data_IF_644986521824
#
_entry.id   IF_644986521824
#
_cell.length_a   1.000
_cell.length_b   1.000
_cell.length_c   1.000
_cell.angle_alpha   90.00
_cell.angle_beta   90.00
_cell.angle_gamma   90.00
#
_symmetry.space_group_name_H-M   'P 1'
#
loop_
_entity.id
_entity.type
_entity.pdbx_description
1 polymer ?
#
# COMPACT_ATOMS: atom_id res chain seq x y z
N UNK A 1 -24.30 -1.66 11.59
CA UNK A 1 -23.11 -2.46 10.69
C UNK A 1 -21.77 -2.06 11.29
N UNK A 2 -21.09 -3.21 11.64
CA UNK A 2 -19.76 -3.05 12.72
C UNK A 2 -18.68 -2.33 11.46
N UNK A 3 -18.19 -1.50 12.10
CA UNK A 3 -17.10 -0.71 11.27
C UNK A 3 -15.75 -1.53 10.47
N UNK A 4 -15.97 -2.46 10.81
CA UNK A 4 -14.72 -3.50 10.13
C UNK A 4 -14.40 -4.85 8.82
N UNK A 5 -15.50 -4.67 8.72
CA UNK A 5 -15.94 -5.79 7.58
C UNK A 5 -17.40 -6.97 8.35
N UNK A 6 -17.59 -8.11 7.37
CA UNK A 6 -17.87 -8.70 7.97
C UNK A 6 -17.14 -10.16 8.55
N UNK A 7 -17.89 -11.30 9.84
CA UNK A 7 -17.17 -12.03 10.26
C UNK A 7 -17.11 -13.00 9.47
N UNK A 8 -17.74 -13.16 8.38
CA UNK A 8 -17.06 -14.44 7.47
C UNK A 8 -17.78 -13.64 5.96
N UNK A 9 -16.69 -14.64 5.14
CA UNK A 9 -16.32 -13.98 3.61
C UNK A 9 -15.69 -14.30 2.97
N UNK A 10 -15.89 -13.90 1.64
CA UNK A 10 -14.42 -14.47 0.59
C UNK A 10 -13.37 -13.85 1.25
N UNK A 11 -12.48 -14.31 1.29
CA UNK A 11 -10.84 -13.95 1.60
C UNK A 11 -10.30 -13.22 0.86
N UNK A 12 -9.60 -12.34 0.47
CA UNK A 12 -8.89 -11.69 -0.26
C UNK A 12 -7.76 -12.12 -1.04
N UNK A 13 -7.46 -12.95 -0.22
CA UNK A 13 -6.00 -13.76 -1.60
C UNK A 13 -6.67 -14.92 -1.92
N UNK A 14 -7.54 -15.79 -0.98
CA UNK A 14 -7.46 -16.83 -1.96
C UNK A 14 -8.69 -17.46 -2.50
N UNK A 15 -9.48 -16.42 -2.03
CA UNK A 15 -11.26 -16.38 -2.45
C UNK A 15 -11.85 -17.43 -1.88
N UNK A 16 -11.06 -17.98 -0.84
CA UNK A 16 -12.20 -19.03 -0.43
C UNK A 16 -13.17 -18.11 1.36
N UNK A 17 -14.57 -18.57 0.86
CA UNK A 17 -15.27 -18.58 1.79
C UNK A 17 -15.07 -18.69 3.41
N UNK A 18 -15.14 -18.26 4.13
CA UNK A 18 -14.71 -18.85 5.57
C UNK A 18 -14.95 -17.45 6.50
N UNK A 19 -14.16 -18.06 7.83
CA UNK A 19 -13.84 -16.84 8.83
C UNK A 19 -13.35 -16.00 8.30
N UNK A 20 -13.01 -14.48 8.45
CA UNK A 20 -12.07 -13.10 8.17
C UNK A 20 -11.63 -12.95 9.74
N UNK A 21 -10.28 -12.86 9.53
CA UNK A 21 -9.59 -11.93 10.61
C UNK A 21 -9.14 -10.50 10.15
N UNK A 22 -9.10 -9.73 11.00
CA UNK A 22 -8.51 -8.36 11.34
C UNK A 22 -6.78 -8.49 10.89
N UNK A 23 -6.78 -8.06 9.68
CA UNK A 23 -5.22 -7.62 9.56
C UNK A 23 -4.88 -6.05 9.39
N UNK A 24 -3.53 -5.97 9.80
CA UNK A 24 -3.15 -4.52 10.09
C UNK A 24 -2.68 -3.91 8.59
N UNK A 25 -2.84 -2.87 8.70
CA UNK A 25 -1.90 -1.71 7.23
C UNK A 25 -1.76 -0.86 8.07
N UNK A 26 -0.65 -0.22 8.19
CA UNK A 26 0.88 -0.95 8.30
C UNK A 26 0.86 -2.47 9.12
N UNK A 27 1.46 -3.46 8.93
CA UNK A 27 1.96 -5.02 9.75
C UNK A 27 2.49 -4.05 11.19
N UNK A 28 1.73 -4.83 12.27
CA UNK A 28 1.67 -4.27 14.00
C UNK A 28 3.10 -3.65 14.06
N UNK A 29 4.12 -4.70 13.38
CA UNK A 29 5.66 -4.46 13.79
C UNK A 29 6.56 -3.52 12.93
N UNK A 30 5.72 -2.49 12.17
CA UNK A 30 6.08 -1.50 11.71
C UNK A 30 6.50 -0.20 12.74
N UNK A 31 7.16 0.81 12.49
CA UNK A 31 7.30 2.35 13.10
C UNK A 31 6.35 2.42 12.88
N UNK A 32 5.89 3.54 14.20
CA UNK A 32 4.71 3.77 14.52
C UNK A 32 4.53 5.51 15.21
N UNK A 33 4.40 6.76 14.70
CA UNK A 33 3.67 8.02 15.37
C UNK A 33 2.50 7.94 16.04
N UNK A 34 2.22 7.51 17.02
CA UNK A 34 1.16 7.90 17.90
C UNK A 34 0.02 7.70 17.70
N UNK A 35 -1.08 7.95 17.81
CA UNK A 35 -2.57 8.18 17.78
C UNK A 35 -3.02 8.55 16.29
N UNK A 36 -3.96 7.64 16.08
CA UNK A 36 -4.66 8.26 14.70
C UNK A 36 -6.19 8.71 14.63
N UNK A 37 -6.68 9.45 13.47
CA UNK A 37 -7.97 9.51 13.03
C UNK A 37 -8.26 8.89 11.52
N UNK A 38 -9.07 7.92 11.69
CA UNK A 38 -9.02 7.28 10.29
C UNK A 38 -10.49 8.27 9.68
N UNK A 39 -10.63 8.55 8.39
CA UNK A 39 -11.58 8.83 7.36
C UNK A 39 -11.65 8.14 6.29
N UNK A 40 -12.77 7.71 5.74
CA UNK A 40 -13.35 7.18 4.59
C UNK A 40 -13.61 8.48 3.73
N UNK A 41 -12.59 8.27 2.63
CA UNK A 41 -12.72 9.39 1.70
C UNK A 41 -13.73 9.51 0.56
N UNK A 42 -15.47 9.86 1.05
CA UNK A 42 -16.14 10.33 0.21
C UNK A 42 -15.75 11.16 -0.85
N UNK A 43 -15.04 11.37 -1.93
CA UNK A 43 -14.62 12.25 -3.04
C UNK A 43 -14.69 13.88 -1.86
N UNK A 44 -13.62 14.18 -1.67
CA UNK A 44 -13.30 15.60 -1.16
C UNK A 44 -11.65 15.84 -1.60
N UNK A 45 -11.66 17.01 -2.60
CA UNK A 45 -10.56 17.06 -3.65
C UNK A 45 -9.73 18.33 -2.67
N UNK A 46 -10.27 18.25 -1.34
CA UNK A 46 -8.93 18.99 -0.70
C UNK A 46 -8.76 18.82 0.81
N UNK A 47 -7.74 18.79 1.10
CA UNK A 47 -7.26 18.36 2.43
C UNK A 47 -7.94 19.27 3.52
N UNK A 48 -8.31 20.63 3.25
CA UNK A 48 -9.28 21.60 4.51
C UNK A 48 -10.41 20.88 4.22
N UNK A 49 -10.96 19.72 3.49
CA UNK A 49 -12.46 19.42 3.44
C UNK A 49 -12.44 17.88 4.75
N UNK A 50 -11.30 17.42 4.02
CA UNK A 50 -11.05 16.41 5.00
C UNK A 50 -11.36 16.59 6.10
N UNK A 51 -10.86 17.54 7.00
CA UNK A 51 -10.64 18.26 8.14
C UNK A 51 -11.81 18.44 9.04
N UNK A 52 -13.27 18.44 7.73
CA UNK A 52 -14.53 18.47 8.03
C UNK A 52 -15.20 17.38 8.70
N UNK A 53 -14.56 16.14 7.90
CA UNK A 53 -15.19 15.08 8.46
C UNK A 53 -15.41 14.05 9.90
N UNK A 54 -16.25 13.76 10.28
CA UNK A 54 -16.09 13.04 11.51
C UNK A 54 -14.97 11.81 11.84
N UNK A 55 -13.90 11.99 11.11
CA UNK A 55 -12.90 11.10 11.74
C UNK A 55 -13.16 9.86 12.88
N UNK A 56 -12.94 8.52 12.63
CA UNK A 56 -12.77 7.73 13.84
C UNK A 56 -12.12 7.54 14.42
N UNK A 57 -11.93 7.74 15.93
CA UNK A 57 -10.05 7.46 16.42
C UNK A 57 -9.73 5.87 16.60
N UNK A 58 -8.52 5.78 16.07
CA UNK A 58 -8.23 4.42 15.70
C UNK A 58 -6.61 4.75 17.08
N UNK A 59 -6.43 3.81 17.42
CA UNK A 59 -5.22 3.01 18.05
C UNK A 59 -4.87 2.00 17.04
N UNK A 60 -3.26 2.12 16.76
CA UNK A 60 -2.71 0.83 16.18
C UNK A 60 -2.74 0.89 14.39
N UNK A 61 -2.80 1.56 13.71
CA UNK A 61 -3.15 1.23 12.62
C UNK A 61 -4.78 1.09 11.75
N UNK A 62 -4.79 1.07 10.41
CA UNK A 62 -6.06 0.27 9.99
C UNK A 62 -6.28 -0.65 9.95
N UNK A 63 -7.64 -1.41 9.99
CA UNK A 63 -7.86 -2.64 10.42
C UNK A 63 -8.85 -2.94 9.36
N UNK A 64 -8.52 -4.19 8.34
CA UNK A 64 -9.52 -4.70 7.47
C UNK A 64 -10.13 -6.31 7.97
N UNK A 65 -11.32 -6.58 8.17
CA UNK A 65 -11.84 -8.16 8.21
C UNK A 65 -11.67 -8.66 6.85
N UNK A 66 -10.70 -8.60 6.41
CA UNK A 66 -10.69 -9.33 4.60
C UNK A 66 -10.36 -10.59 4.39
N UNK A 67 -9.58 -11.12 5.50
CA UNK A 67 -8.67 -12.19 5.39
C UNK A 67 -8.85 -13.37 5.98
N UNK A 68 -8.63 -14.45 5.30
CA UNK A 68 -8.64 -16.17 6.37
C UNK A 68 -7.27 -15.83 7.16
N UNK A 69 -7.54 -16.75 8.26
CA UNK A 69 -6.40 -17.39 9.05
C UNK A 69 -5.60 -17.26 8.68
N UNK A 70 -5.12 -18.10 7.36
CA UNK A 70 -4.17 -18.78 6.54
C UNK A 70 -3.25 -18.23 6.10
N UNK A 71 -4.21 -17.13 5.26
CA UNK A 71 -3.55 -16.00 4.39
C UNK A 71 -3.25 -14.73 5.44
N UNK A 72 -3.78 -14.62 6.43
CA UNK A 72 -3.03 -13.47 7.35
C UNK A 72 -2.52 -13.51 8.18
N UNK A 73 -2.21 -14.60 9.11
CA UNK A 73 -1.12 -14.78 10.36
C UNK A 73 -0.40 -15.65 9.36
N UNK A 74 -0.26 -17.07 8.30
CA UNK A 74 0.54 -18.09 7.96
C UNK A 74 1.42 -17.35 6.92
N UNK A 75 0.64 -17.08 6.01
CA UNK A 75 1.44 -16.56 4.83
C UNK A 75 1.57 -14.81 4.61
N UNK A 76 0.93 -13.90 5.08
CA UNK A 76 1.43 -12.93 4.60
C UNK A 76 2.32 -12.18 6.10
N UNK A 77 1.47 -12.49 7.56
CA UNK A 77 2.16 -12.14 8.89
C UNK A 77 3.58 -12.85 9.43
N UNK A 78 3.31 -14.39 9.27
CA UNK A 78 4.93 -14.71 9.63
C UNK A 78 5.48 -14.80 8.47
N UNK A 79 5.27 -15.17 7.44
CA UNK A 79 6.33 -14.97 5.87
C UNK A 79 6.96 -14.03 5.20
N UNK A 80 5.81 -12.95 4.69
CA UNK A 80 5.86 -11.72 4.09
C UNK A 80 6.60 -10.50 4.92
N UNK A 81 5.47 -10.22 6.07
CA UNK A 81 5.44 -8.78 6.75
C UNK A 81 7.01 -9.13 7.51
N UNK A 82 7.87 -9.73 8.09
CA UNK A 82 8.88 -9.66 8.41
C UNK A 82 9.94 -8.70 7.62
N UNK A 83 9.92 -8.95 6.53
CA UNK A 83 10.84 -8.37 5.38
C UNK A 83 10.52 -7.00 5.15
N UNK A 84 9.18 -6.08 5.24
CA UNK A 84 8.38 -5.07 5.02
C UNK A 84 8.81 -4.16 6.35
N UNK A 85 8.64 -5.14 7.52
CA UNK A 85 9.19 -4.26 8.98
C UNK A 85 10.68 -3.76 9.16
N UNK A 86 11.29 -5.07 8.55
CA UNK A 86 12.70 -5.01 8.22
C UNK A 86 13.37 -3.63 7.73
N UNK A 87 12.72 -3.86 6.46
CA UNK A 87 13.26 -2.49 5.69
C UNK A 87 12.48 -1.05 6.53
N UNK A 88 11.33 -0.96 6.79
CA UNK A 88 10.71 -0.09 6.87
C UNK A 88 11.36 0.47 8.60
N UNK A 89 12.26 -0.29 9.42
CA UNK A 89 13.10 0.07 11.00
C UNK A 89 14.28 0.34 10.57
N UNK A 90 14.92 0.46 8.82
CA UNK A 90 16.05 0.59 8.24
C UNK A 90 15.69 2.09 7.69
N UNK A 91 14.85 2.02 6.98
CA UNK A 91 14.48 3.52 6.93
C UNK A 91 14.10 4.53 7.91
N UNK A 92 13.43 4.05 8.74
CA UNK A 92 12.85 5.39 10.09
C UNK A 92 14.67 5.10 10.76
N UNK A 93 15.39 4.06 11.27
CA UNK A 93 16.62 4.59 11.67
C UNK A 93 17.59 5.46 11.13
N UNK A 94 17.18 5.48 9.51
CA UNK A 94 17.79 6.45 8.92
C UNK A 94 17.59 7.86 9.33
N UNK A 95 16.20 7.97 9.10
CA UNK A 95 15.04 9.25 8.91
C UNK A 95 15.52 10.11 10.50
N UNK A 96 15.42 9.07 12.01
CA UNK A 96 15.45 9.17 13.19
C UNK A 96 17.32 9.65 13.42
N UNK A 97 18.34 9.68 12.54
CA UNK A 97 19.47 9.84 12.58
C UNK A 97 19.86 11.39 11.96
N UNK A 98 19.16 11.90 11.31
CA UNK A 98 19.26 12.96 10.69
C UNK A 98 20.36 13.31 10.03
N UNK A 99 21.19 12.26 9.62
CA UNK A 99 22.05 11.68 8.49
C UNK A 99 21.40 12.79 7.32
N UNK A 100 22.59 13.34 6.37
CA UNK A 100 22.09 14.11 5.08
C UNK A 100 22.93 12.68 4.44
N UNK A 101 22.01 12.38 3.44
CA UNK A 101 22.83 11.51 2.39
C UNK A 101 21.60 11.64 1.30
N UNK A 102 21.78 11.28 0.01
CA UNK A 102 21.25 11.36 -1.25
C UNK A 102 20.26 9.81 -1.43
N UNK A 103 21.03 8.97 -1.20
CA UNK A 103 20.60 7.36 -0.86
C UNK A 103 20.77 6.88 0.00
N UNK A 104 19.92 5.72 0.45
CA UNK A 104 19.76 5.25 1.78
C UNK A 104 20.31 3.51 1.31
N UNK A 105 21.49 2.72 1.27
CA UNK A 105 21.26 1.41 0.69
C UNK A 105 20.97 0.62 1.76
N UNK A 106 19.97 -0.60 1.14
CA UNK A 106 19.29 -1.37 2.32
C UNK A 106 19.52 -2.72 1.47
N UNK A 107 19.29 -3.68 1.97
CA UNK A 107 19.40 -4.70 1.71
C UNK A 107 17.18 -5.01 1.90
N UNK A 108 17.15 -5.92 0.60
CA UNK A 108 15.80 -6.66 0.80
C UNK A 108 15.67 -7.81 0.30
N UNK A 109 14.70 -8.68 0.40
CA UNK A 109 14.22 -10.22 -0.20
C UNK A 109 13.24 -9.51 -1.25
N UNK A 110 13.72 -9.70 -2.27
CA UNK A 110 12.23 -8.47 -3.26
C UNK A 110 11.22 -9.83 -3.13
N UNK A 111 11.42 -10.57 -3.38
CA UNK A 111 10.39 -11.83 -3.52
C UNK A 111 9.22 -11.75 -2.08
N UNK A 112 9.59 -11.53 -1.03
CA UNK A 112 9.02 -11.16 0.23
C UNK A 112 8.62 -10.30 0.50
N UNK A 113 8.96 -8.93 0.08
CA UNK A 113 9.11 -7.63 -0.18
C UNK A 113 7.41 -7.34 -0.83
N UNK A 114 7.33 -7.77 -2.14
CA UNK A 114 6.67 -7.69 -3.58
C UNK A 114 5.42 -8.07 -2.98
N UNK A 115 5.61 -9.49 -2.06
CA UNK A 115 4.49 -10.05 -1.69
C UNK A 115 3.57 -9.42 -0.67
N UNK A 116 4.80 -8.62 0.55
CA UNK A 116 3.65 -7.95 1.38
C UNK A 116 3.35 -7.20 1.26
N UNK A 117 3.54 -6.51 0.61
CA UNK A 117 3.16 -5.16 -0.10
C UNK A 117 1.74 -5.34 -1.19
N UNK A 118 1.99 -6.52 -1.44
CA UNK A 118 0.47 -7.32 -2.46
C UNK A 118 -0.66 -7.71 -1.67
N UNK A 119 0.18 -8.50 -0.55
CA UNK A 119 -0.70 -8.63 0.51
C UNK A 119 -1.88 -7.66 1.34
N UNK A 120 -0.93 -6.93 1.76
CA UNK A 120 -1.81 -5.59 1.73
C UNK A 120 -2.93 -4.74 1.22
N UNK A 121 -2.40 -4.50 -0.18
CA UNK A 121 -2.96 -4.11 -1.27
C UNK A 121 -4.40 -4.74 -1.55
N UNK A 122 -4.07 -6.15 -1.28
CA UNK A 122 -5.27 -6.91 -1.48
C UNK A 122 -6.54 -6.96 -0.06
N UNK A 123 -5.71 -7.02 0.78
CA UNK A 123 -6.13 -7.09 2.51
C UNK A 123 -7.35 -5.71 2.11
N UNK A 124 -6.67 -4.87 1.70
CA UNK A 124 -7.26 -3.52 1.80
C UNK A 124 -8.82 -2.99 0.77
N UNK A 125 -8.91 -4.45 -0.23
CA UNK A 125 -9.50 -4.15 -1.45
C UNK A 125 -11.20 -4.28 -1.06
N UNK A 126 -12.01 -4.11 -2.20
CA UNK A 126 -13.40 -4.20 -1.64
C UNK A 126 -14.53 -5.60 -1.56
N UNK A 127 -15.16 -5.35 -1.56
CA UNK A 127 -16.38 -6.84 -1.96
C UNK A 127 -17.01 -6.94 -3.28
N UNK A 128 -17.44 -5.61 -3.96
CA UNK A 128 -18.78 -6.35 -4.72
C UNK A 128 -18.34 -6.27 -5.87
N UNK A 129 -16.92 -6.09 -6.92
CA UNK A 129 -16.68 -5.86 -8.18
C UNK A 129 -15.59 -6.28 -8.78
N UNK A 130 -13.90 -6.14 -7.56
CA UNK A 130 -12.95 -6.25 -8.29
C UNK A 130 -12.44 -7.52 -7.91
N UNK A 131 -13.05 -8.81 -7.19
CA UNK A 131 -12.58 -9.82 -6.94
C UNK A 131 -12.01 -10.61 -8.33
N UNK A 132 -12.58 -10.71 -9.23
CA UNK A 132 -12.20 -11.61 -10.26
C UNK A 132 -11.76 -10.44 -11.48
N UNK A 133 -11.36 -9.05 -11.42
CA UNK A 133 -10.67 -8.14 -12.22
C UNK A 133 -9.30 -8.91 -12.42
N UNK A 134 -8.54 -8.59 -13.63
CA UNK A 134 -7.61 -9.44 -14.07
C UNK A 134 -6.29 -9.09 -13.45
N UNK A 135 -6.26 -7.86 -12.81
CA UNK A 135 -4.83 -7.25 -12.19
C UNK A 135 -5.20 -7.83 -10.58
N UNK A 136 -6.18 -8.42 -10.13
CA UNK A 136 -6.62 -8.74 -8.84
C UNK A 136 -6.52 -10.33 -8.88
N UNK A 137 -6.87 -10.89 -9.49
CA UNK A 137 -6.50 -12.35 -10.28
C UNK A 137 -5.18 -11.93 -9.81
N UNK A 138 -3.88 -11.65 -10.92
CA UNK A 138 -2.61 -11.75 -11.20
C UNK A 138 -1.94 -11.36 -9.73
N UNK A 139 -2.21 -10.41 -8.96
CA UNK A 139 -1.96 -10.05 -7.90
C UNK A 139 -2.23 -11.38 -6.21
N UNK A 140 -3.11 -11.93 -7.22
CA UNK A 140 -3.57 -12.70 -5.86
C UNK A 140 -2.64 -14.21 -6.36
N UNK A 141 -2.52 -14.62 -7.56
CA UNK A 141 -1.99 -15.43 -7.96
C UNK A 141 -0.17 -15.21 -7.94
N UNK A 142 0.03 -14.21 -7.81
CA UNK A 142 1.39 -13.59 -7.72
C UNK A 142 1.43 -13.78 -6.30
N UNK A 143 1.17 -13.55 -5.28
CA UNK A 143 0.76 -13.65 -4.14
C UNK A 143 1.08 -15.43 -3.23
N UNK A 144 0.00 -16.27 -3.69
CA UNK A 144 0.11 -17.63 -3.64
C UNK A 144 0.87 -18.41 -3.92
N UNK A 145 1.29 -18.43 -5.34
CA UNK A 145 2.40 -19.34 -6.13
C UNK A 145 3.47 -18.07 -5.96
N UNK A 146 4.56 -19.06 -4.91
CA UNK A 146 5.92 -18.57 -4.86
C UNK A 146 6.73 -18.69 -5.82
N UNK A 147 6.64 -19.50 -6.81
CA UNK A 147 7.14 -19.64 -8.14
C UNK A 147 6.82 -18.64 -9.60
N UNK A 148 6.25 -18.05 -8.99
CA UNK A 148 5.75 -16.37 -10.19
C UNK A 148 6.44 -15.89 -9.91
N UNK A 149 6.88 -14.99 -10.57
CA UNK A 149 7.48 -13.99 -10.72
C UNK A 149 6.27 -12.49 -10.69
N UNK A 150 6.67 -11.05 -10.63
CA UNK A 150 5.63 -9.98 -10.49
C UNK A 150 5.25 -9.61 -11.81
N UNK A 151 3.43 -9.52 -11.77
CA UNK A 151 2.86 -9.14 -13.09
C UNK A 151 3.41 -9.12 -13.68
N UNK A 152 3.42 -9.30 -15.03
CA UNK A 152 3.84 -8.56 -16.27
C UNK A 152 2.33 -7.29 -16.35
N UNK A 153 2.99 -6.26 -17.13
CA UNK A 153 1.99 -5.23 -16.89
C UNK A 153 1.62 -4.39 -16.11
N UNK A 154 2.61 -4.78 -14.48
CA UNK A 154 2.23 -4.18 -13.41
C UNK A 154 3.76 -3.65 -13.25
N UNK A 155 4.30 -2.54 -12.53
CA UNK A 155 5.45 -1.51 -12.14
C UNK A 155 4.85 -1.14 -10.31
N UNK A 156 5.86 -1.34 -10.05
CA UNK A 156 5.94 -1.01 -8.39
C UNK A 156 7.10 0.07 -8.06
N UNK A 157 6.64 0.91 -7.38
CA UNK A 157 7.43 1.91 -7.00
C UNK A 157 7.55 2.16 -5.48
N UNK A 158 8.70 2.47 -4.79
CA UNK A 158 9.18 2.64 -3.54
C UNK A 158 9.52 4.07 -2.83
N UNK A 159 9.01 4.60 -2.31
CA UNK A 159 10.33 5.98 -1.73
C UNK A 159 9.84 5.81 0.17
N UNK A 160 10.15 6.55 0.59
CA UNK A 160 10.56 7.26 1.76
C UNK A 160 9.60 8.36 1.96
N UNK A 161 8.42 8.17 3.17
CA UNK A 161 7.38 8.10 3.13
C UNK A 161 7.61 9.07 4.53
N UNK A 162 8.48 10.07 5.03
CA UNK A 162 8.41 10.71 6.51
C UNK A 162 7.36 11.48 6.89
N UNK A 163 6.14 11.28 6.46
CA UNK A 163 4.87 11.99 7.25
C UNK A 163 3.88 10.99 7.87
N UNK A 164 3.34 12.00 8.57
CA UNK A 164 2.76 10.60 9.72
C UNK A 164 1.00 10.37 9.32
N UNK A 165 1.01 10.61 7.89
CA UNK A 165 -0.33 10.23 7.72
C UNK A 165 -0.26 9.16 7.18
N UNK A 166 -1.22 7.80 7.49
CA UNK A 166 -0.92 6.38 7.10
C UNK A 166 -1.85 6.47 5.79
N UNK A 167 -2.00 6.28 4.47
CA UNK A 167 -3.13 6.47 3.60
C UNK A 167 -2.70 4.71 2.82
N UNK A 168 -3.90 3.73 2.47
CA UNK A 168 -4.25 2.75 2.16
C UNK A 168 -5.45 2.93 1.14
N UNK A 169 -4.90 2.42 -0.43
CA UNK A 169 -5.91 2.61 -1.49
C UNK A 169 -5.92 1.34 -2.36
N UNK A 170 -7.18 0.90 -2.95
CA UNK A 170 -7.04 -0.27 -3.51
C UNK A 170 -7.93 -0.09 -4.14
N UNK A 171 -7.06 -0.10 -5.27
CA UNK A 171 -7.11 0.30 -6.70
C UNK A 171 -8.13 1.79 -6.92
N UNK A 172 -7.86 2.78 -7.84
CA UNK A 172 -8.08 3.75 -8.22
C UNK A 172 -7.40 3.71 -9.96
N UNK A 173 -8.38 4.59 -11.20
CA UNK A 173 -7.96 4.65 -11.86
C UNK A 173 -7.89 6.03 -12.18
N UNK A 174 -6.38 6.20 -12.66
CA UNK A 174 -5.86 7.86 -12.53
C UNK A 174 -5.86 8.44 -14.13
N UNK A 175 -6.80 8.97 -14.61
CA UNK A 175 -6.44 9.97 -15.86
C UNK A 175 -5.49 11.07 -16.33
N UNK A 176 -4.74 10.61 -16.94
CA UNK A 176 -3.14 11.58 -16.96
C UNK A 176 -2.67 12.23 -18.39
N UNK A 177 -2.65 12.88 -18.20
CA UNK A 177 -1.78 13.62 -19.45
C UNK A 177 -1.04 12.49 -20.31
N UNK A 178 -0.34 10.98 -19.82
CA UNK A 178 -0.03 10.22 -20.14
C UNK A 178 -0.91 9.05 -20.45
N UNK A 179 -2.00 9.25 -20.46
CA UNK A 179 -2.52 7.62 -20.49
C UNK A 179 -3.80 7.49 -19.29
N UNK A 180 -4.68 6.14 -19.50
CA UNK A 180 -5.51 5.90 -17.95
C UNK A 180 -4.39 4.73 -17.08
N UNK A 181 -4.44 5.00 -16.12
CA UNK A 181 -3.43 4.09 -14.91
C UNK A 181 -4.56 3.29 -14.22
N UNK A 182 -4.18 2.26 -13.47
CA UNK A 182 -4.64 1.65 -12.55
C UNK A 182 -3.85 2.06 -11.21
N UNK A 183 -4.23 2.07 -10.25
CA UNK A 183 -3.24 2.73 -9.20
C UNK A 183 -3.65 2.26 -7.55
N UNK A 184 -2.88 1.32 -7.20
CA UNK A 184 -2.76 0.45 -6.00
C UNK A 184 -1.82 1.48 -4.96
N UNK A 185 -2.06 1.97 -3.62
CA UNK A 185 -1.26 2.86 -2.84
C UNK A 185 -1.16 2.35 -1.59
N UNK A 186 -0.02 1.94 -1.05
CA UNK A 186 0.16 1.17 0.25
C UNK A 186 1.18 2.50 1.03
N UNK A 187 0.51 3.72 1.38
CA UNK A 187 1.80 4.83 2.62
C UNK A 187 1.75 4.11 3.93
N UNK A 188 2.48 4.08 4.89
CA UNK A 188 2.66 4.43 5.93
C UNK A 188 3.82 4.81 6.56
N UNK A 189 4.33 5.67 7.89
CA UNK A 189 5.28 6.00 8.36
C UNK A 189 6.55 4.88 8.29
N UNK A 190 7.41 4.59 8.00
CA UNK A 190 8.25 5.98 7.29
C UNK A 190 8.13 5.49 5.14
N UNK A 191 7.64 4.31 4.86
CA UNK A 191 7.51 3.98 3.68
C UNK A 191 6.42 4.02 2.94
N UNK A 192 6.48 4.53 1.49
CA UNK A 192 5.63 4.44 0.38
C UNK A 192 5.59 3.60 -0.67
N UNK A 193 4.97 2.63 -1.04
CA UNK A 193 4.86 1.67 -2.39
C UNK A 193 3.17 2.50 -3.33
N UNK A 194 3.43 2.25 -4.59
CA UNK A 194 2.51 2.64 -5.58
C UNK A 194 2.74 0.90 -6.60
N UNK A 195 1.76 0.36 -7.13
CA UNK A 195 1.65 -0.28 -7.79
C UNK A 195 0.85 -0.34 -9.13
N UNK A 196 1.34 0.32 -10.09
CA UNK A 196 0.93 0.75 -11.43
C UNK A 196 0.44 -0.13 -12.53
N UNK A 197 -0.29 -0.09 -12.71
CA UNK A 197 -0.92 -1.29 -14.18
C UNK A 197 -1.26 -0.51 -15.38
N UNK A 198 -0.49 -1.18 -16.61
CA UNK A 198 -0.84 -0.29 -17.46
C UNK A 198 -0.22 0.77 -18.28
N UNK A 199 0.45 1.50 -17.09
CA UNK A 199 1.17 2.65 -16.90
C UNK A 199 2.23 2.68 -18.68
N UNK A 200 2.18 4.32 -18.99
CA UNK A 200 2.75 4.49 -20.06
C UNK A 200 4.37 4.47 -19.81
N UNK A 201 5.38 3.48 -20.39
CA UNK A 201 6.58 3.67 -19.98
C UNK A 201 7.64 4.54 -19.80
N UNK A 202 7.09 6.09 -20.90
CA UNK A 202 7.78 7.20 -20.67
C UNK A 202 7.30 8.00 -19.62
N UNK A 203 6.24 7.54 -18.99
CA UNK A 203 6.21 8.34 -17.45
C UNK A 203 6.60 8.04 -16.03
N UNK A 204 7.52 9.10 -16.16
CA UNK A 204 8.36 8.96 -15.07
C UNK A 204 7.88 9.24 -13.24
N UNK A 205 7.40 7.76 -12.60
CA UNK A 205 6.41 7.84 -11.72
C UNK A 205 7.70 7.82 -10.40
N UNK A 206 7.55 8.92 -9.41
CA UNK A 206 7.92 8.80 -8.65
C UNK A 206 8.39 8.01 -7.43
N UNK A 207 9.61 7.99 -7.47
CA UNK A 207 10.33 6.82 -6.41
C UNK A 207 11.39 6.02 -7.32
N UNK A 208 11.76 4.94 -6.41
CA UNK A 208 12.60 3.84 -7.14
C UNK A 208 11.22 2.66 -7.82
N UNK A 209 11.52 2.63 -9.24
CA UNK A 209 11.12 1.24 -9.51
C UNK A 209 12.02 -0.04 -9.17
N UNK A 210 11.00 -0.84 -8.32
CA UNK A 210 11.86 -2.37 -7.80
C UNK A 210 11.23 -3.46 -8.85
N UNK A 211 10.56 -2.89 -9.64
CA UNK A 211 9.64 -4.25 -10.54
C UNK A 211 11.27 -5.15 -11.40
N UNK A 212 11.82 -4.90 -11.76
CA UNK A 212 12.73 -5.84 -11.99
C UNK A 212 13.56 -6.69 -10.77
N UNK A 213 13.67 -5.99 -9.81
CA UNK A 213 14.12 -6.80 -8.55
C UNK A 213 13.34 -7.85 -8.26
N UNK A 214 11.81 -7.42 -8.81
CA UNK A 214 10.54 -8.64 -7.90
C UNK A 214 10.85 -9.61 -9.13
N UNK A 215 10.88 -9.51 -10.09
CA UNK A 215 10.90 -10.13 -11.55
C UNK A 215 12.22 -11.49 -11.31
N UNK A 216 13.59 -11.35 -10.77
CA UNK A 216 14.21 -12.09 -10.62
C UNK A 216 13.81 -13.58 -9.70
N UNK A 217 12.82 -13.48 -8.70
CA UNK A 217 12.13 -14.39 -7.64
C UNK A 217 13.17 -15.59 -7.03
N UNK A 218 14.28 -14.92 -6.89
CA UNK A 218 15.32 -15.94 -6.19
C UNK A 218 15.43 -16.23 -4.90
N UNK A 219 14.42 -15.74 -3.98
CA UNK A 219 14.48 -15.77 -2.65
C UNK A 219 15.65 -15.15 -2.00
N UNK A 220 16.47 -14.49 -2.49
CA UNK A 220 18.18 -13.82 -1.98
C UNK A 220 17.52 -12.35 -1.74
N UNK A 221 18.43 -12.15 -0.45
CA UNK A 221 18.82 -10.58 -0.74
C UNK A 221 19.16 -9.89 -1.93
N UNK A 222 19.07 -8.78 -2.22
CA UNK A 222 19.39 -7.93 -2.97
C UNK A 222 19.80 -6.47 -2.21
N UNK A 223 20.87 -5.74 -2.67
CA UNK A 223 20.83 -4.65 -2.45
C UNK A 223 19.80 -3.48 -3.12
N UNK A 224 19.46 -2.62 -2.50
CA UNK A 224 18.76 -1.71 -3.18
C UNK A 224 18.99 -0.67 -3.24
N UNK A 225 19.52 0.35 -3.07
CA UNK A 225 20.00 2.00 -2.97
C UNK A 225 18.72 3.19 -2.97
N UNK A 226 17.75 3.26 -1.79
CA UNK A 226 16.63 3.84 -2.29
C UNK A 226 16.68 5.53 -1.93
N UNK A 227 16.52 6.09 -3.07
CA UNK A 227 16.66 7.52 -3.55
C UNK A 227 15.85 8.09 -1.92
N UNK A 228 16.69 9.29 -1.22
CA UNK A 228 16.08 9.70 0.07
C UNK A 228 15.31 11.19 -0.79
N UNK A 229 15.23 11.47 -2.18
CA UNK A 229 14.39 12.82 -3.07
C UNK A 229 12.75 12.51 -2.05
N UNK A 230 12.43 13.86 -1.84
CA UNK A 230 10.84 13.92 -1.19
C UNK A 230 9.91 13.74 -2.56
N UNK A 231 9.53 12.52 -2.68
CA UNK A 231 8.02 12.41 -3.43
C UNK A 231 6.44 13.61 -2.50
N UNK A 232 5.85 14.18 -3.69
CA UNK A 232 4.87 14.88 -2.46
C UNK A 232 3.84 14.09 -1.97
N UNK A 233 4.15 14.18 -0.44
CA UNK A 233 3.24 13.91 0.45
C UNK A 233 1.46 13.42 -0.09
N UNK A 234 1.23 13.90 -0.98
CA UNK A 234 -0.03 13.72 -1.22
C UNK A 234 -0.41 12.69 -3.15
N UNK A 235 0.76 12.83 -3.31
CA UNK A 235 1.06 12.07 -4.60
C UNK A 235 1.16 10.20 -4.52
N UNK A 236 -0.29 10.08 -5.23
CA UNK A 236 -0.68 10.07 -6.61
C UNK A 236 -1.81 11.30 -6.33
N UNK A 237 -2.51 10.71 -4.65
CA UNK A 237 -4.32 11.13 -4.75
C UNK A 237 -4.08 12.37 -4.90
N UNK A 238 -3.66 13.48 -5.04
CA UNK A 238 -3.65 14.94 -5.08
C UNK A 238 -2.39 15.31 -6.46
N UNK A 239 -2.16 15.08 -7.50
CA UNK A 239 -0.92 15.31 -8.50
C UNK A 239 -1.28 16.59 -8.13
N UNK A 240 0.56 17.22 -7.86
CA UNK A 240 0.69 18.73 -7.86
C UNK A 240 0.94 18.59 -9.49
N UNK A 241 0.62 19.83 -9.87
CA UNK A 241 0.71 20.60 -10.99
C UNK A 241 -0.13 19.84 -12.67
N UNK A 242 0.23 19.79 -13.53
CA UNK A 242 -0.55 19.09 -14.72
C UNK A 242 -0.40 17.94 -15.09
N UNK A 243 -0.30 16.89 -14.10
CA UNK A 243 0.36 16.06 -14.22
C UNK A 243 -0.65 14.80 -14.35
N UNK A 244 -2.47 15.25 -14.60
CA UNK A 244 -3.68 14.20 -14.35
C UNK A 244 -4.54 14.48 -13.42
N UNK A 245 -5.74 14.20 -13.34
CA UNK A 245 -7.04 13.99 -12.89
C UNK A 245 -6.93 12.75 -12.34
N UNK A 246 -6.63 12.48 -10.81
CA UNK A 246 -7.25 11.12 -10.48
C UNK A 246 -8.47 11.01 -10.44
N UNK A 247 -9.12 10.17 -11.54
CA UNK A 247 -10.26 9.25 -11.20
C UNK A 247 -10.95 8.54 -11.01
N UNK A 248 -11.49 8.29 -9.33
CA UNK A 248 -11.57 7.13 -8.90
C UNK A 248 -13.21 6.46 -9.61
N UNK A 249 -13.05 5.27 -10.04
CA UNK A 249 -14.16 4.99 -10.70
C UNK A 249 -15.03 4.23 -9.79
N UNK A 250 -16.26 5.00 -9.99
CA UNK A 250 -17.67 4.82 -8.97
C UNK A 250 -18.00 3.17 -8.78
N UNK A 251 -17.40 2.15 -7.96
CA UNK A 251 -18.15 1.06 -7.48
C UNK A 251 -17.46 0.46 -6.33
N UNK A 252 -18.37 1.19 -5.16
CA UNK A 252 -17.97 0.77 -3.55
C UNK A 252 -16.52 1.06 -3.54
N UNK A 253 -15.73 1.60 -3.83
CA UNK A 253 -14.44 1.91 -3.51
C UNK A 253 -14.28 2.50 -2.60
N UNK A 254 -13.13 2.09 -1.78
CA UNK A 254 -13.26 2.79 0.05
C UNK A 254 -11.85 3.61 -0.11
N UNK A 255 -11.59 4.77 -0.49
CA UNK A 255 -10.04 5.08 0.01
C UNK A 255 -10.20 5.77 1.46
N UNK A 256 -9.26 4.82 2.36
CA UNK A 256 -8.79 5.00 3.52
C UNK A 256 -7.45 5.74 4.07
N UNK A 257 -7.51 6.82 4.90
CA UNK A 257 -6.35 7.34 5.46
C UNK A 257 -6.47 7.57 6.51
N UNK A 258 -5.64 7.80 7.31
CA UNK A 258 -5.17 8.32 8.74
C UNK A 258 -4.71 9.19 9.54
N UNK A 259 -4.55 9.70 10.05
CA UNK A 259 -4.05 11.42 10.19
C UNK A 259 -3.52 11.57 11.72
N UNK A 260 -2.50 12.05 12.09
CA UNK A 260 -1.98 12.25 13.55
C UNK A 260 -3.46 12.67 14.46
N UNK A 261 -3.80 12.20 15.89
CA UNK A 261 -4.39 13.20 16.40
C UNK A 261 -4.09 13.78 17.08
N UNK A 262 -4.54 15.52 16.95
CA UNK A 262 -4.09 16.28 17.96
C UNK A 262 -5.08 16.64 18.82
N UNK A 263 -4.90 17.08 20.14
CA UNK A 263 -5.48 17.64 21.41
C UNK A 263 -5.47 18.85 20.82
N UNK A 264 -6.63 19.89 20.86
CA UNK A 264 -7.01 21.24 20.71
C UNK A 264 -6.61 21.70 22.32
#
# INVERSE_FOLDING_TARGET
MSARGPLQGLCRICAIFGNLTEDHVPPKGAPRIGQRLLYDLGYAPNPSTVAKQRGRMFQRGVKFRTLCADCNNRLLGAQCDPELIALARRVDTHIQSRIATKELPVQVTPALLGRAVVGHLLAASNETQAVNAPNVVAMRNYFLDRTLSFPDGARIHLWPYPDHMEFVSAGHAAITTHGNVLVYTLKFYPLAFMVAWDSNPDWALPGVDITALLQENSGQPRNLDLPLDRVPTHFPELPSGNNGILVTMVGDETIRYSVPYRKS
#
